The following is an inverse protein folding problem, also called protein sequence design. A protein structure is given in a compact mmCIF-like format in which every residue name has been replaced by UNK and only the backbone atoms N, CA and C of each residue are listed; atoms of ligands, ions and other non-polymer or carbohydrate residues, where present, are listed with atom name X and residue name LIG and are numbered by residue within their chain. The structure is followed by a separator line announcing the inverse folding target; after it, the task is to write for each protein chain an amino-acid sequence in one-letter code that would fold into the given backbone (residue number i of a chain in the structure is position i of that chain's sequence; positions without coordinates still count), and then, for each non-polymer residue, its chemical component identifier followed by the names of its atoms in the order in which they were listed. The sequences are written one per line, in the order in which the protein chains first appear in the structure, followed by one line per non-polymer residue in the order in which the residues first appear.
data_IF_179069417218
#
_entry.id   IF_179069417218
#
_cell.length_a   1.000
_cell.length_b   1.000
_cell.length_c   1.000
_cell.angle_alpha   90.00
_cell.angle_beta   90.00
_cell.angle_gamma   90.00
#
_symmetry.space_group_name_H-M   'P 1'
#
loop_
_entity.id
_entity.type
_entity.pdbx_description
1 polymer ?
#
# COMPACT_ATOMS: atom_id res chain seq x y z
N UNK A 1 11.59 28.01 16.61
CA UNK A 1 11.92 27.15 16.05
C UNK A 1 10.62 25.64 15.62
N UNK A 2 10.74 25.28 14.34
CA UNK A 2 9.92 24.75 13.44
C UNK A 2 10.41 23.62 14.18
N UNK A 3 9.16 23.13 14.92
CA UNK A 3 9.04 21.64 14.51
C UNK A 3 9.11 20.14 13.50
N UNK A 4 10.39 19.75 13.60
CA UNK A 4 10.00 19.01 12.28
C UNK A 4 9.79 17.64 12.45
N UNK A 5 8.53 17.68 11.93
CA UNK A 5 7.51 16.96 12.09
C UNK A 5 8.02 15.51 11.52
N UNK A 6 7.56 14.23 12.62
CA UNK A 6 8.75 13.31 11.95
C UNK A 6 8.53 12.63 10.77
N UNK A 7 9.58 12.24 10.14
CA UNK A 7 9.92 12.04 8.39
C UNK A 7 8.48 10.42 8.68
N UNK A 8 7.93 10.90 8.08
CA UNK A 8 6.05 9.70 7.79
C UNK A 8 7.06 8.32 6.87
N UNK A 9 6.93 7.28 7.75
CA UNK A 9 7.64 6.18 6.75
C UNK A 9 7.54 5.54 5.64
N UNK A 10 8.03 6.06 4.52
CA UNK A 10 7.30 5.95 3.19
C UNK A 10 8.40 4.69 2.57
N UNK A 11 7.38 4.08 1.50
CA UNK A 11 8.52 2.83 1.13
C UNK A 11 7.71 2.29 -0.81
N UNK A 12 8.13 1.39 -1.29
CA UNK A 12 7.70 1.70 -2.64
C UNK A 12 6.86 0.26 -2.24
N UNK A 13 5.55 -0.24 -2.83
CA UNK A 13 5.18 -1.35 -2.57
C UNK A 13 4.93 -1.79 -4.19
N UNK A 14 5.16 -3.18 -4.60
CA UNK A 14 4.63 -3.50 -5.75
C UNK A 14 3.76 -4.75 -5.79
N UNK A 15 3.13 -4.58 -6.95
CA UNK A 15 1.57 -5.25 -6.99
C UNK A 15 1.48 -5.74 -8.95
N UNK A 16 1.85 -7.23 -8.46
CA UNK A 16 2.04 -8.08 -9.25
C UNK A 16 0.82 -8.87 -9.75
N UNK A 17 0.56 -8.42 -10.97
CA UNK A 17 -0.91 -9.24 -12.01
C UNK A 17 -0.43 -10.63 -12.33
N UNK A 18 -0.70 -11.81 -12.01
CA UNK A 18 -0.66 -13.25 -12.62
C UNK A 18 -1.66 -13.64 -13.21
N UNK A 19 -1.42 -14.42 -14.30
CA UNK A 19 -2.74 -15.01 -14.82
C UNK A 19 -2.89 -16.40 -13.97
N UNK A 20 -3.93 -16.97 -14.73
CA UNK A 20 -4.59 -18.68 -13.71
C UNK A 20 -3.65 -19.63 -13.88
N UNK A 21 -2.38 -19.38 -14.98
CA UNK A 21 -1.28 -20.53 -14.62
C UNK A 21 -0.06 -19.97 -13.79
N UNK A 22 0.07 -18.96 -13.33
CA UNK A 22 0.99 -18.50 -12.40
C UNK A 22 1.62 -17.31 -13.16
N UNK A 23 1.87 -17.26 -14.39
CA UNK A 23 2.41 -16.39 -15.19
C UNK A 23 2.31 -14.98 -14.46
N UNK A 24 3.69 -14.08 -14.84
CA UNK A 24 3.44 -12.46 -14.58
C UNK A 24 2.73 -12.18 -15.77
N UNK A 25 1.80 -11.38 -15.65
CA UNK A 25 1.11 -10.60 -16.72
C UNK A 25 1.56 -9.08 -17.07
N UNK A 26 1.63 -8.81 -15.68
CA UNK A 26 2.05 -6.53 -15.62
C UNK A 26 2.49 -6.63 -13.83
N UNK A 27 3.41 -5.80 -13.92
CA UNK A 27 3.91 -5.13 -12.55
C UNK A 27 3.58 -3.83 -12.64
N UNK A 28 2.74 -3.05 -11.32
CA UNK A 28 2.98 -2.05 -11.10
C UNK A 28 3.74 -1.68 -10.03
N UNK A 29 4.44 -0.36 -9.92
CA UNK A 29 5.28 0.03 -8.41
C UNK A 29 4.46 1.17 -8.22
N UNK A 30 3.72 1.21 -7.12
CA UNK A 30 3.79 2.70 -6.19
C UNK A 30 4.67 3.17 -5.53
N UNK A 31 5.19 4.34 -5.44
CA UNK A 31 6.13 4.95 -4.95
C UNK A 31 5.87 5.84 -4.05
N UNK A 32 7.06 6.08 -2.95
CA UNK A 32 6.77 7.15 -2.07
C UNK A 32 5.29 6.43 -0.83
N UNK A 33 4.90 5.21 -0.71
CA UNK A 33 3.37 5.04 -0.27
C UNK A 33 4.06 4.84 1.01
N UNK A 34 2.50 5.26 1.80
CA UNK A 34 2.28 5.75 2.90
C UNK A 34 1.60 5.07 3.29
N UNK A 35 1.13 3.97 4.80
CA UNK A 35 -0.02 4.00 5.46
C UNK A 35 -0.84 5.17 5.72
N UNK A 36 -2.00 5.33 5.64
CA UNK A 36 -2.79 6.69 6.11
C UNK A 36 -3.82 6.21 7.17
N UNK A 37 -4.29 4.65 6.72
CA UNK A 37 -5.40 4.42 8.27
C UNK A 37 -5.18 3.11 7.78
N UNK A 38 -5.85 2.22 9.37
CA UNK A 38 -5.86 0.99 9.05
C UNK A 38 -7.43 0.82 9.65
N UNK A 39 -8.46 0.39 8.84
CA UNK A 39 -9.80 -0.02 9.20
C UNK A 39 -10.02 -1.15 9.64
N UNK A 40 -10.11 -1.60 11.46
CA UNK A 40 -10.86 -2.88 11.45
C UNK A 40 -11.71 -2.86 11.87
N UNK A 41 -12.90 -3.55 11.55
CA UNK A 41 -13.89 -3.46 12.00
C UNK A 41 -14.26 -3.89 13.24
N UNK A 42 -13.93 -3.27 14.51
CA UNK A 42 -14.15 -3.37 16.02
C UNK A 42 -15.33 -4.47 16.32
N UNK A 43 -16.09 -4.60 15.46
CA UNK A 43 -17.58 -5.57 15.54
C UNK A 43 -17.82 -6.60 15.34
N UNK A 44 -16.73 -7.53 14.84
CA UNK A 44 -16.74 -8.68 14.33
C UNK A 44 -15.11 -9.44 14.27
N UNK A 45 -15.19 -11.06 15.05
CA UNK A 45 -13.87 -11.51 15.40
C UNK A 45 -13.62 -11.87 13.53
N UNK A 46 -14.51 -11.92 12.55
CA UNK A 46 -13.90 -12.49 11.41
C UNK A 46 -13.89 -11.75 10.32
N UNK A 47 -13.95 -9.94 10.62
CA UNK A 47 -13.75 -9.01 9.59
C UNK A 47 -12.29 -8.35 9.43
N UNK A 48 -11.69 -8.85 8.08
CA UNK A 48 -10.61 -8.39 8.06
C UNK A 48 -10.20 -6.97 8.11
N UNK A 49 -9.10 -7.13 8.47
CA UNK A 49 -8.20 -5.17 8.56
C UNK A 49 -8.47 -4.88 7.35
N UNK A 50 -8.63 -3.71 7.12
CA UNK A 50 -8.18 -2.95 5.63
C UNK A 50 -7.04 -1.97 5.86
N UNK A 51 -5.82 -2.15 4.99
CA UNK A 51 -5.11 -0.29 5.20
C UNK A 51 -4.98 -0.26 3.95
N UNK A 52 -5.34 1.19 4.09
CA UNK A 52 -5.15 2.46 3.42
C UNK A 52 -4.28 2.84 3.46
N UNK A 53 -3.50 2.98 1.73
CA UNK A 53 -2.57 3.52 1.26
C UNK A 53 -2.58 4.88 0.36
N UNK A 54 -1.49 5.72 0.88
CA UNK A 54 -1.60 6.72 -0.39
C UNK A 54 0.08 6.51 -0.96
N UNK A 55 0.01 7.03 -2.62
CA UNK A 55 1.09 6.85 -2.90
C UNK A 55 1.50 8.03 -3.89
N UNK A 56 2.83 8.68 -4.40
CA UNK A 56 2.87 9.62 -5.20
C UNK A 56 2.26 9.95 -6.24
N UNK A 57 3.23 8.65 -7.05
CA UNK A 57 3.36 8.41 -8.33
C UNK A 57 3.55 6.98 -8.89
N UNK A 58 2.90 6.29 -9.78
CA UNK A 58 2.95 4.58 -10.05
C UNK A 58 3.90 4.60 -11.39
N UNK A 59 4.57 3.66 -11.38
CA UNK A 59 5.33 3.22 -13.09
C UNK A 59 4.47 1.83 -12.96
N UNK A 60 4.68 1.59 -14.60
CA UNK A 60 3.77 0.81 -15.34
C UNK A 60 5.20 -0.30 -15.73
N UNK A 61 5.47 -1.32 -15.60
CA UNK A 61 6.48 -2.26 -16.33
C UNK A 61 5.86 -3.84 -17.44
#
# INVERSE_FOLDING_TARGET
MAEQKPDEARTAVAVTMYDSEGSQVQSVMLNNAKATGITGSLHHASAGEAVTIAYEFLTIE
#
